data_IF_864131549565
#
_entry.id   IF_864131549565
#
_cell.length_a   1.000
_cell.length_b   1.000
_cell.length_c   1.000
_cell.angle_alpha   90.00
_cell.angle_beta   90.00
_cell.angle_gamma   90.00
#
_symmetry.space_group_name_H-M   'P 1'
#
loop_
_entity.id
_entity.type
_entity.pdbx_description
1 polymer ?
#
# COMPACT_ATOMS: atom_id res chain seq x y z
N UNK A 1 -4.99 -2.11 -1.75
CA UNK A 1 -4.79 -2.00 -3.06
C UNK A 1 -4.96 -0.47 -3.50
N UNK A 2 -3.81 0.23 -3.91
CA UNK A 2 -3.72 2.12 -4.21
C UNK A 2 -3.11 2.01 -5.30
N UNK A 3 -3.33 3.29 -6.31
CA UNK A 3 -2.64 3.28 -7.59
C UNK A 3 -1.63 4.55 -7.29
N UNK A 4 -0.44 3.87 -7.94
CA UNK A 4 0.50 4.95 -8.34
C UNK A 4 0.71 5.91 -9.39
N UNK A 5 0.56 7.27 -9.18
CA UNK A 5 0.14 8.28 -10.32
C UNK A 5 1.36 8.95 -11.03
N UNK A 6 1.61 7.09 -11.81
CA UNK A 6 2.60 7.33 -12.99
C UNK A 6 1.63 7.17 -13.96
N UNK A 7 2.06 7.48 -15.18
CA UNK A 7 1.58 7.18 -16.18
C UNK A 7 1.64 6.25 -16.91
N UNK A 8 2.98 5.13 -16.69
CA UNK A 8 2.48 3.90 -16.84
C UNK A 8 2.23 3.06 -15.62
N UNK A 9 1.17 3.19 -14.79
CA UNK A 9 0.45 2.25 -13.74
C UNK A 9 -0.54 1.87 -14.60
N UNK A 10 -0.48 0.19 -14.43
CA UNK A 10 -1.90 -0.43 -14.06
C UNK A 10 -2.89 0.35 -13.49
N UNK A 11 -4.49 0.33 -14.41
CA UNK A 11 -5.42 0.09 -13.26
C UNK A 11 -5.64 -0.20 -12.23
N UNK A 12 -5.67 0.23 -11.12
CA UNK A 12 -6.00 -0.48 -9.86
C UNK A 12 -7.40 -1.75 -10.50
N UNK A 13 -7.97 -1.09 -11.25
CA UNK A 13 -9.23 -2.47 -11.01
C UNK A 13 -9.20 -3.67 -11.82
N UNK A 14 -7.82 -3.67 -12.76
CA UNK A 14 -7.39 -4.69 -13.76
C UNK A 14 -6.46 -5.53 -12.43
N UNK A 15 -6.08 -4.74 -11.11
CA UNK A 15 -4.82 -5.64 -10.36
C UNK A 15 -6.06 -6.31 -9.18
N UNK A 16 -7.14 -5.96 -8.93
CA UNK A 16 -8.76 -6.36 -8.12
C UNK A 16 -8.35 -7.89 -8.66
N UNK A 17 -9.03 -8.03 -10.00
CA UNK A 17 -9.36 -9.30 -10.55
C UNK A 17 -8.07 -10.35 -10.67
N UNK A 18 -6.95 -9.73 -10.53
CA UNK A 18 -5.61 -11.02 -10.34
C UNK A 18 -5.50 -11.32 -8.45
N UNK A 19 -5.92 -10.07 -8.01
CA UNK A 19 -5.65 -10.15 -6.42
C UNK A 19 -6.65 -11.42 -5.93
N UNK A 20 -8.08 -11.14 -6.69
CA UNK A 20 -9.08 -11.92 -5.74
C UNK A 20 -9.08 -13.40 -6.03
N UNK A 21 -8.10 -13.60 -7.41
CA UNK A 21 -7.97 -14.89 -7.33
C UNK A 21 -6.90 -15.64 -6.24
N UNK A 22 -6.47 -14.61 -5.79
CA UNK A 22 -5.30 -15.35 -4.86
C UNK A 22 -6.20 -15.29 -3.08
N UNK A 23 -6.68 -14.30 -2.95
CA UNK A 23 -7.37 -14.16 -1.82
C UNK A 23 -8.56 -13.05 -1.94
N UNK A 24 -9.98 -13.65 -0.97
CA UNK A 24 -11.07 -12.75 -0.81
C UNK A 24 -10.60 -11.39 0.21
N UNK A 25 -9.47 -11.67 0.94
CA UNK A 25 -9.13 -10.11 1.67
C UNK A 25 -7.99 -9.54 1.23
N UNK A 26 -8.81 -8.40 0.23
CA UNK A 26 -8.53 -7.47 0.01
C UNK A 26 -9.14 -5.74 0.28
N UNK A 27 -8.00 -5.02 0.71
CA UNK A 27 -8.75 -3.24 0.72
C UNK A 27 -8.52 -2.23 -0.43
N UNK A 28 -8.84 -1.53 -0.55
CA UNK A 28 -8.98 -0.39 -1.62
C UNK A 28 -8.94 0.71 -0.89
N UNK A 29 -8.06 1.79 -1.44
CA UNK A 29 -7.73 3.13 -1.06
C UNK A 29 -7.25 3.87 -1.90
N UNK A 30 -7.48 5.50 -1.82
CA UNK A 30 -7.85 6.45 -2.70
C UNK A 30 -6.56 6.56 -2.69
N UNK A 31 -5.63 6.51 -2.04
CA UNK A 31 -4.08 7.23 -1.49
C UNK A 31 -3.10 6.45 -1.31
N UNK A 32 -1.88 6.40 -1.20
CA UNK A 32 -0.83 5.61 -0.40
C UNK A 32 -0.88 6.06 0.51
N UNK A 33 -1.04 7.14 0.95
CA UNK A 33 -1.22 7.31 2.46
C UNK A 33 -2.37 7.02 3.17
N UNK A 34 -3.36 6.87 3.53
CA UNK A 34 -4.12 6.46 3.23
C UNK A 34 -4.20 4.79 3.87
N UNK A 35 -3.48 4.02 2.78
CA UNK A 35 -2.95 2.70 3.03
C UNK A 35 -1.99 2.46 3.84
N UNK A 36 -1.22 3.10 4.07
CA UNK A 36 -0.19 3.01 4.97
C UNK A 36 -0.29 2.79 5.79
N UNK A 37 -1.38 4.21 6.70
CA UNK A 37 -1.77 4.34 7.83
C UNK A 37 -2.96 3.26 8.25
N UNK A 38 -3.85 2.75 7.74
CA UNK A 38 -4.58 1.58 7.74
C UNK A 38 -3.95 0.29 8.04
N UNK A 39 -2.46 0.19 7.53
CA UNK A 39 -1.49 -1.11 7.60
C UNK A 39 -0.99 -1.25 8.11
N UNK A 40 -0.64 0.18 8.44
CA UNK A 40 0.27 0.48 10.36
C UNK A 40 -1.08 -0.10 11.38
N UNK A 41 -2.23 0.86 11.52
CA UNK A 41 -2.88 0.71 12.67
C UNK A 41 -3.45 -1.09 12.90
N UNK A 42 -3.42 -1.34 11.28
CA UNK A 42 -3.60 -2.75 11.50
C UNK A 42 -2.45 -3.68 12.43
N UNK A 43 -1.32 -3.48 12.05
CA UNK A 43 0.16 -4.20 12.15
C UNK A 43 0.46 -3.67 14.07
N UNK A 44 -0.27 -2.56 14.44
CA UNK A 44 -0.32 -2.12 15.97
C UNK A 44 -1.18 -2.94 17.00
N UNK A 45 -1.93 -3.83 16.42
CA UNK A 45 -2.76 -4.40 17.46
C UNK A 45 -2.02 -5.84 17.56
N UNK A 46 -1.15 -6.02 17.07
CA UNK A 46 -0.29 -7.11 17.53
C UNK A 46 0.89 -6.83 17.27
N UNK A 47 2.08 -7.53 18.42
CA UNK A 47 3.31 -7.85 17.69
C UNK A 47 4.17 -8.51 17.28
N UNK A 48 3.42 -9.11 16.60
CA UNK A 48 4.54 -9.85 15.40
C UNK A 48 3.78 -9.86 13.93
N UNK A 49 3.19 -8.51 13.56
CA UNK A 49 2.36 -8.09 12.55
C UNK A 49 3.58 -6.89 11.85
N UNK A 50 3.88 -6.58 10.55
CA UNK A 50 4.34 -6.05 10.13
C UNK A 50 3.86 -5.74 8.72
N UNK A 51 4.35 -4.71 8.52
CA UNK A 51 3.70 -3.75 6.57
C UNK A 51 4.84 -3.93 5.46
N UNK A 52 4.44 -4.52 4.61
CA UNK A 52 5.30 -4.47 3.65
C UNK A 52 4.74 -4.30 2.18
N UNK A 53 5.41 -2.69 2.23
CA UNK A 53 5.34 -2.07 0.46
C UNK A 53 6.17 -2.68 -0.96
N UNK A 54 5.37 -2.79 -1.99
CA UNK A 54 5.84 -3.57 -2.67
C UNK A 54 4.79 -3.13 -4.11
N UNK A 55 5.46 -3.76 -5.12
CA UNK A 55 4.57 -3.68 -6.59
C UNK A 55 5.35 -2.70 -7.29
N UNK A 56 6.05 -1.65 -6.75
CA UNK A 56 6.20 -0.69 -7.39
C UNK A 56 7.19 -0.01 -7.02
N UNK A 57 8.30 0.45 -7.91
CA UNK A 57 9.60 1.02 -7.29
C UNK A 57 9.46 3.07 -6.65
N UNK A 58 8.12 3.51 -7.66
CA UNK A 58 7.62 4.56 -7.28
C UNK A 58 6.98 4.49 -6.07
N UNK A 59 5.87 3.29 -5.77
CA UNK A 59 5.03 3.22 -4.56
C UNK A 59 5.79 3.28 -3.14
N UNK A 60 7.26 2.66 -3.38
CA UNK A 60 8.30 2.32 -2.62
C UNK A 60 8.75 4.23 -2.47
N UNK A 61 9.27 4.67 -3.35
CA UNK A 61 9.26 5.97 -2.84
C UNK A 61 8.74 6.77 -2.32
N UNK A 62 7.36 6.75 -2.57
CA UNK A 62 6.27 7.82 -2.20
C UNK A 62 6.48 7.03 -0.71
N UNK A 63 6.43 6.08 -0.29
CA UNK A 63 6.39 5.40 1.28
C UNK A 63 7.47 6.05 1.82
N UNK A 64 8.49 5.81 1.39
CA UNK A 64 9.68 6.46 2.32
C UNK A 64 9.87 7.86 2.05
N UNK A 65 9.22 8.76 1.01
CA UNK A 65 9.04 10.36 1.43
C UNK A 65 8.14 10.49 2.81
N UNK A 66 6.76 9.36 2.48
CA UNK A 66 6.04 9.86 3.88
C UNK A 66 6.80 9.09 5.34
N UNK A 67 7.62 9.00 5.66
CA UNK A 67 8.05 7.86 6.31
C UNK A 67 9.26 8.59 6.78
N UNK A 68 9.92 10.05 5.96
CA UNK A 68 10.70 10.70 6.45
C UNK A 68 9.91 12.01 6.95
N UNK A 69 8.72 12.26 6.22
CA UNK A 69 8.07 13.33 6.98
C UNK A 69 7.16 13.05 8.27
N UNK A 70 7.09 12.04 8.45
CA UNK A 70 6.20 11.18 9.89
C UNK A 70 7.41 10.99 10.65
N UNK A 71 8.75 10.90 10.48
CA UNK A 71 9.29 10.79 11.24
C UNK A 71 9.51 8.90 11.89
N UNK A 72 9.18 8.10 11.31
CA UNK A 72 9.69 6.78 11.06
C UNK A 72 10.89 6.53 10.28
N UNK A 73 11.20 7.22 9.70
CA UNK A 73 12.31 6.32 9.30
C UNK A 73 13.94 6.89 10.17
#
# INVERSE_FOLDING_TARGET
MTQSQSERAVPHENLVELVREVTDESFEFDSVQEAIEDARSWAAQSSRRAVVVTGSITLVGEALELADTEGWA
#
